data_IF_014744127084
#
_entry.id   IF_014744127084
#
_cell.length_a   1.000
_cell.length_b   1.000
_cell.length_c   1.000
_cell.angle_alpha   90.00
_cell.angle_beta   90.00
_cell.angle_gamma   90.00
#
_symmetry.space_group_name_H-M   'P 1'
#
loop_
_entity.id
_entity.type
_entity.pdbx_description
1 polymer ?
#
# COMPACT_ATOMS: atom_id res chain seq x y z
N UNK A 1 -23.44 50.29 -4.08
CA UNK A 1 -24.39 49.03 -3.97
C UNK A 1 -23.62 47.38 -4.33
N UNK A 2 -23.81 47.39 -6.20
CA UNK A 2 -23.82 46.59 -6.81
C UNK A 2 -22.78 45.97 -6.88
N UNK A 3 -21.43 46.88 -7.15
CA UNK A 3 -19.78 46.94 -6.55
C UNK A 3 -19.41 45.93 -5.21
N UNK A 4 -20.44 46.17 -4.02
CA UNK A 4 -20.02 45.55 -2.74
C UNK A 4 -20.56 44.14 -3.12
N UNK A 5 -21.95 44.08 -3.32
CA UNK A 5 -22.44 42.94 -4.08
C UNK A 5 -21.38 41.92 -4.70
N UNK A 6 -20.91 42.38 -5.84
CA UNK A 6 -19.89 41.70 -6.55
C UNK A 6 -18.62 41.31 -5.84
N UNK A 7 -18.28 42.00 -5.17
CA UNK A 7 -16.50 41.48 -4.42
C UNK A 7 -17.38 40.83 -3.43
N UNK A 8 -18.40 41.18 -2.55
CA UNK A 8 -19.16 39.66 -1.93
C UNK A 8 -19.09 38.13 -2.24
N UNK A 9 -19.56 38.54 -3.70
CA UNK A 9 -20.00 37.10 -4.35
C UNK A 9 -17.96 36.57 -4.68
N UNK A 10 -17.75 37.07 -5.71
CA UNK A 10 -16.34 36.72 -5.68
C UNK A 10 -15.82 35.91 -4.64
N UNK A 11 -15.53 37.20 -3.13
CA UNK A 11 -15.17 36.49 -2.05
C UNK A 11 -15.48 35.38 -1.43
N UNK A 12 -16.88 34.78 -1.82
CA UNK A 12 -17.40 33.69 -1.22
C UNK A 12 -17.08 32.74 -2.05
N UNK A 13 -17.05 32.77 -3.20
CA UNK A 13 -16.76 31.57 -4.11
C UNK A 13 -15.17 31.42 -4.07
N UNK A 14 -14.35 32.42 -3.74
CA UNK A 14 -12.91 31.99 -3.09
C UNK A 14 -13.20 30.61 -2.11
N UNK A 15 -13.81 31.34 -0.88
CA UNK A 15 -14.04 30.70 0.36
C UNK A 15 -14.27 29.19 -0.07
N UNK A 16 -15.26 29.03 -0.39
CA UNK A 16 -15.93 27.63 -1.03
C UNK A 16 -15.26 26.97 -1.91
N UNK A 17 -14.73 27.68 -2.47
CA UNK A 17 -13.62 27.03 -3.13
C UNK A 17 -12.09 26.14 -2.48
N UNK A 18 -12.00 27.23 -1.49
CA UNK A 18 -10.81 26.72 -0.64
C UNK A 18 -11.39 25.10 0.35
N UNK A 19 -12.32 25.72 0.99
CA UNK A 19 -13.11 24.90 1.50
C UNK A 19 -13.66 23.39 1.12
N UNK A 20 -14.18 23.34 -0.35
CA UNK A 20 -14.15 22.21 -1.49
C UNK A 20 -12.83 21.41 -1.19
N UNK A 21 -11.50 21.88 -1.54
CA UNK A 21 -10.45 21.06 -2.11
C UNK A 21 -9.56 21.03 -0.18
N UNK A 22 -10.04 21.44 0.63
CA UNK A 22 -9.53 21.11 1.47
C UNK A 22 -9.92 20.72 2.97
N UNK A 23 -11.63 20.60 2.66
CA UNK A 23 -12.42 20.35 4.09
C UNK A 23 -13.28 19.60 3.52
N UNK A 24 -13.21 18.69 2.64
CA UNK A 24 -14.12 17.31 2.33
C UNK A 24 -14.05 16.37 3.54
N UNK A 25 -14.68 15.97 4.27
CA UNK A 25 -14.64 15.50 5.44
C UNK A 25 -15.33 15.93 6.60
N UNK A 26 -15.24 17.77 7.07
CA UNK A 26 -15.83 18.30 7.98
C UNK A 26 -17.48 18.69 8.06
N UNK A 27 -17.79 18.17 7.86
CA UNK A 27 -19.56 18.84 7.72
C UNK A 27 -19.61 20.04 8.77
N UNK A 28 -18.93 20.44 9.05
CA UNK A 28 -19.76 21.24 9.98
C UNK A 28 -18.53 22.63 9.32
N UNK A 29 -17.68 22.52 8.67
CA UNK A 29 -17.00 23.60 8.34
C UNK A 29 -18.03 23.82 7.01
N UNK A 30 -18.70 22.70 6.41
CA UNK A 30 -19.20 23.04 4.83
C UNK A 30 -20.08 23.55 5.05
N UNK A 31 -20.88 23.26 6.27
CA UNK A 31 -22.36 23.26 6.58
C UNK A 31 -22.49 25.30 6.90
N UNK A 32 -21.33 25.68 7.80
CA UNK A 32 -20.97 26.91 7.86
C UNK A 32 -21.28 27.68 6.48
N UNK A 33 -20.10 27.37 5.40
CA UNK A 33 -19.95 27.82 4.29
C UNK A 33 -21.64 27.75 3.20
N UNK A 34 -22.35 26.62 3.72
CA UNK A 34 -23.69 26.80 2.75
C UNK A 34 -24.57 27.87 3.45
N UNK A 35 -24.24 27.84 4.77
CA UNK A 35 -25.09 28.92 5.31
C UNK A 35 -24.48 30.17 4.72
N UNK A 36 -22.77 30.92 4.72
CA UNK A 36 -22.53 31.75 3.15
C UNK A 36 -23.43 31.96 2.19
N UNK A 37 -23.39 30.63 1.58
CA UNK A 37 -24.06 30.86 0.50
C UNK A 37 -25.88 31.15 0.53
N UNK A 38 -26.17 31.19 1.43
CA UNK A 38 -27.35 31.01 1.18
C UNK A 38 -27.80 32.79 2.02
N UNK A 39 -27.19 33.07 2.58
CA UNK A 39 -27.17 34.38 2.67
C UNK A 39 -26.90 35.52 2.03
N UNK A 40 -25.95 34.68 0.69
CA UNK A 40 -25.94 35.49 -0.58
C UNK A 40 -27.19 35.65 -1.49
N UNK A 41 -27.51 34.38 -1.58
CA UNK A 41 -28.58 34.37 -2.61
C UNK A 41 -30.12 35.55 -1.80
N UNK A 42 -29.99 35.43 -0.59
CA UNK A 42 -31.29 36.14 0.05
C UNK A 42 -30.47 37.98 -0.10
N UNK A 43 -29.19 38.17 -0.18
CA UNK A 43 -28.96 39.48 -0.53
C UNK A 43 -28.88 39.47 -2.24
N UNK A 44 -28.90 38.80 -2.84
CA UNK A 44 -29.37 39.03 -4.25
C UNK A 44 -30.52 39.55 -4.45
N UNK A 45 -31.76 38.58 -4.31
CA UNK A 45 -33.17 38.52 -3.85
C UNK A 45 -33.37 40.25 -3.48
N UNK A 46 -33.36 40.97 -2.33
CA UNK A 46 -33.22 41.94 -1.91
C UNK A 46 -32.88 43.17 -2.35
N UNK A 47 -32.30 42.58 -3.68
CA UNK A 47 -31.47 43.71 -4.36
C UNK A 47 -31.78 43.52 -5.75
N UNK A 48 -32.69 42.81 -6.39
CA UNK A 48 -32.94 42.41 -7.48
C UNK A 48 -33.38 43.34 -8.64
N UNK A 49 -33.74 44.74 -7.79
CA UNK A 49 -33.66 45.83 -8.60
C UNK A 49 -32.94 46.75 -9.54
N UNK A 50 -31.54 46.59 -8.41
CA UNK A 50 -30.34 47.25 -8.77
C UNK A 50 -29.28 45.82 -9.86
N UNK A 51 -29.55 44.93 -9.42
CA UNK A 51 -28.90 43.81 -10.63
C UNK A 51 -29.52 43.61 -11.75
N UNK A 52 -28.53 43.95 -13.07
CA UNK A 52 -28.94 43.59 -14.22
C UNK A 52 -29.49 41.99 -14.12
N UNK A 53 -30.65 41.93 -14.84
CA UNK A 53 -31.15 40.74 -14.80
C UNK A 53 -30.23 39.65 -15.59
N UNK A 54 -29.74 39.87 -16.46
CA UNK A 54 -28.36 38.77 -17.03
C UNK A 54 -27.42 38.52 -16.07
N UNK A 55 -26.62 39.56 -14.98
CA UNK A 55 -26.16 39.45 -14.04
C UNK A 55 -26.75 38.27 -12.91
N UNK A 56 -27.82 38.76 -12.50
CA UNK A 56 -28.58 38.06 -11.45
C UNK A 56 -28.53 36.45 -11.93
N UNK A 57 -28.76 36.18 -13.14
CA UNK A 57 -29.08 34.92 -13.47
C UNK A 57 -27.74 34.40 -13.92
N UNK A 58 -26.66 34.65 -14.05
CA UNK A 58 -25.35 34.22 -13.62
C UNK A 58 -25.09 34.05 -12.18
N UNK A 59 -25.24 35.14 -11.43
CA UNK A 59 -25.36 34.92 -10.31
C UNK A 59 -25.63 33.59 -9.30
N UNK A 60 -27.62 33.37 -9.53
CA UNK A 60 -27.94 32.28 -8.95
C UNK A 60 -27.69 31.53 -9.93
N UNK A 61 -27.37 31.38 -10.72
CA UNK A 61 -26.81 29.50 -11.23
C UNK A 61 -25.34 29.25 -10.76
N UNK A 62 -24.75 30.13 -10.37
CA UNK A 62 -23.70 29.74 -9.65
C UNK A 62 -23.93 28.84 -8.40
N UNK A 63 -24.64 30.36 -7.79
CA UNK A 63 -24.99 29.48 -6.51
C UNK A 63 -25.72 28.38 -6.20
N UNK A 64 -26.38 27.81 -6.90
CA UNK A 64 -27.42 26.98 -7.05
C UNK A 64 -26.11 25.63 -7.51
N UNK A 65 -24.77 26.05 -8.60
CA UNK A 65 -23.76 24.86 -8.72
C UNK A 65 -22.85 24.92 -7.18
N UNK A 66 -22.85 25.82 -6.65
CA UNK A 66 -21.99 25.86 -5.70
C UNK A 66 -22.69 24.96 -4.15
N UNK A 67 -24.29 25.28 -3.89
CA UNK A 67 -24.71 24.45 -3.42
C UNK A 67 -24.77 23.23 -3.81
N UNK A 68 -24.89 22.35 -4.94
CA UNK A 68 -24.60 21.18 -5.45
C UNK A 68 -23.15 20.29 -4.92
N UNK A 69 -22.19 21.64 -5.29
CA UNK A 69 -20.74 21.09 -5.05
C UNK A 69 -20.95 20.98 -3.28
N UNK A 70 -20.81 21.92 -2.46
CA UNK A 70 -20.97 21.88 -1.06
C UNK A 70 -21.50 20.30 -0.65
N UNK A 71 -22.88 20.02 -1.29
CA UNK A 71 -23.97 18.89 -1.14
C UNK A 71 -23.22 17.54 -1.18
N UNK A 72 -22.88 17.72 -2.61
CA UNK A 72 -22.04 16.23 -3.16
C UNK A 72 -20.68 16.06 -2.22
N UNK A 73 -19.67 17.01 -1.64
CA UNK A 73 -18.57 17.05 -0.78
C UNK A 73 -18.65 16.16 0.35
N UNK A 74 -20.38 16.74 1.01
CA UNK A 74 -20.82 16.68 2.35
C UNK A 74 -21.49 14.86 2.27
N UNK A 75 -21.57 14.20 1.02
CA UNK A 75 -21.64 13.10 1.06
C UNK A 75 -20.81 12.27 0.45
N UNK A 76 -19.74 12.80 -0.14
CA UNK A 76 -18.31 12.03 -0.20
C UNK A 76 -17.53 11.72 1.02
N UNK A 77 -18.05 12.65 1.70
CA UNK A 77 -17.44 12.49 2.83
C UNK A 77 -17.90 11.69 4.04
N UNK A 78 -18.48 11.30 3.68
CA UNK A 78 -18.96 9.59 3.86
C UNK A 78 -17.91 8.35 4.00
N UNK A 79 -17.32 8.64 4.79
CA UNK A 79 -16.07 7.34 4.87
C UNK A 79 -16.81 6.58 5.09
N UNK A 80 -17.26 4.87 3.87
CA UNK A 80 -18.17 4.21 4.34
C UNK A 80 -17.80 3.82 5.62
N UNK A 81 -19.02 3.72 6.50
CA UNK A 81 -19.16 3.09 8.16
C UNK A 81 -17.91 2.08 8.33
N UNK A 82 -16.94 1.78 9.03
CA UNK A 82 -15.75 1.45 9.09
C UNK A 82 -15.71 0.17 9.17
N UNK A 83 -15.63 -0.41 7.41
CA UNK A 83 -15.87 -2.01 7.47
C UNK A 83 -15.48 -2.74 8.64
N UNK A 84 -16.04 -3.59 9.25
CA UNK A 84 -15.57 -4.53 9.65
C UNK A 84 -14.28 -5.55 9.36
N UNK A 85 -13.34 -5.14 9.67
CA UNK A 85 -12.35 -5.82 9.19
C UNK A 85 -12.45 -7.26 8.58
N UNK A 86 -12.62 -7.90 7.56
CA UNK A 86 -12.82 -9.17 7.76
C UNK A 86 -11.82 -10.01 8.63
N UNK A 87 -12.14 -10.69 9.53
CA UNK A 87 -11.19 -11.37 10.25
C UNK A 87 -10.71 -12.76 9.51
N UNK A 88 -9.65 -12.67 9.08
CA UNK A 88 -9.22 -13.33 7.86
C UNK A 88 -8.55 -14.84 9.44
N UNK A 89 -8.51 -14.23 10.23
CA UNK A 89 -7.76 -15.20 11.29
C UNK A 89 -8.81 -15.14 12.66
N UNK A 90 -8.61 -16.54 12.82
CA UNK A 90 -9.56 -16.76 14.23
C UNK A 90 -8.47 -17.43 15.20
N UNK A 91 -8.78 -17.51 16.55
CA UNK A 91 -8.02 -18.34 17.87
C UNK A 91 -8.69 -19.17 17.83
N UNK A 92 -8.34 -20.63 17.74
CA UNK A 92 -8.68 -21.95 17.98
C UNK A 92 -8.35 -22.95 18.98
N UNK A 93 -8.96 -22.94 20.27
CA UNK A 93 -8.75 -23.41 21.25
C UNK A 93 -9.04 -24.40 21.53
N UNK A 94 -8.30 -25.25 21.72
CA UNK A 94 -7.97 -26.85 21.88
C UNK A 94 -8.95 -27.72 23.24
N UNK A 95 -9.05 -26.62 24.20
CA UNK A 95 -9.03 -27.58 25.64
C UNK A 95 -8.00 -27.74 26.41
N UNK A 96 -6.98 -28.06 25.83
CA UNK A 96 -5.86 -28.29 26.42
C UNK A 96 -4.71 -27.25 26.97
N UNK A 97 -3.91 -27.31 28.16
CA UNK A 97 -3.16 -26.17 28.33
C UNK A 97 -2.08 -26.27 27.34
N UNK A 98 -2.40 -25.58 26.27
CA UNK A 98 -1.65 -25.15 25.61
C UNK A 98 -2.28 -23.43 25.00
N UNK A 99 -0.81 -23.31 23.93
CA UNK A 99 -1.09 -21.50 23.85
C UNK A 99 -2.49 -21.99 22.61
N UNK A 100 -2.79 -21.08 22.32
CA UNK A 100 -3.77 -21.17 21.69
C UNK A 100 -3.58 -21.23 20.11
N UNK A 101 -4.10 -21.58 19.05
CA UNK A 101 -3.71 -21.96 17.40
C UNK A 101 -4.44 -20.86 16.76
N UNK A 102 -3.79 -20.35 15.68
CA UNK A 102 -3.99 -19.68 14.92
C UNK A 102 -4.34 -19.95 13.66
N UNK A 103 -5.71 -20.25 13.20
CA UNK A 103 -6.35 -20.63 12.02
C UNK A 103 -6.51 -19.62 11.05
N UNK A 104 -5.65 -19.99 9.92
CA UNK A 104 -5.98 -18.85 9.01
C UNK A 104 -7.12 -19.38 7.79
N UNK A 105 -8.35 -18.94 7.39
CA UNK A 105 -9.40 -19.16 6.47
C UNK A 105 -8.78 -20.03 4.99
N UNK A 106 -8.87 -21.23 4.63
CA UNK A 106 -8.46 -21.97 3.61
C UNK A 106 -8.38 -21.30 2.57
N UNK A 107 -9.73 -20.43 1.73
CA UNK A 107 -9.51 -20.18 0.40
C UNK A 107 -8.85 -18.95 0.50
N UNK A 108 -9.25 -18.20 1.60
CA UNK A 108 -8.40 -16.63 1.52
C UNK A 108 -6.42 -17.20 1.55
N UNK A 109 -5.88 -18.27 2.16
CA UNK A 109 -4.98 -18.61 2.43
C UNK A 109 -4.52 -19.23 1.15
N UNK A 110 -5.33 -19.82 0.41
CA UNK A 110 -4.67 -20.66 -0.90
C UNK A 110 -4.93 -19.41 -2.16
N UNK A 111 -5.85 -18.69 -1.81
CA UNK A 111 -5.59 -17.77 -3.19
C UNK A 111 -4.42 -16.73 -2.87
N UNK A 112 -4.50 -16.33 -1.69
CA UNK A 112 -3.50 -15.77 -1.25
C UNK A 112 -2.08 -15.74 -1.57
N UNK A 113 -1.87 -17.80 -1.80
CA UNK A 113 -0.63 -17.79 -1.93
C UNK A 113 0.00 -18.16 -3.62
N UNK A 114 -1.23 -18.38 -4.44
CA UNK A 114 -1.02 -17.63 -5.71
C UNK A 114 -0.81 -16.56 -6.06
N UNK A 115 -1.02 -15.64 -5.09
CA UNK A 115 -0.30 -14.37 -5.81
C UNK A 115 1.12 -13.78 -4.97
N UNK A 116 1.28 -14.25 -3.71
CA UNK A 116 2.68 -13.52 -3.31
C UNK A 116 2.79 -14.74 -2.07
N UNK A 117 4.24 -14.41 -2.03
CA UNK A 117 4.94 -15.24 -0.96
C UNK A 117 4.81 -15.14 0.31
N UNK A 118 4.36 -16.20 1.20
CA UNK A 118 4.15 -16.30 2.65
C UNK A 118 4.66 -14.60 3.38
N UNK A 119 5.53 -14.28 2.92
CA UNK A 119 6.24 -12.99 3.47
C UNK A 119 4.98 -11.75 2.93
N UNK A 120 4.29 -11.80 1.43
CA UNK A 120 3.45 -10.58 1.64
C UNK A 120 2.77 -10.70 1.93
N UNK A 121 2.16 -11.97 2.26
CA UNK A 121 0.78 -12.14 3.20
C UNK A 121 1.01 -11.76 4.63
N UNK A 122 1.87 -11.79 5.12
CA UNK A 122 1.99 -11.27 6.61
C UNK A 122 1.36 -9.77 7.05
N UNK A 123 1.12 -8.81 6.25
CA UNK A 123 0.42 -7.39 6.04
C UNK A 123 -1.29 -7.33 6.18
N UNK A 124 -1.04 -8.19 5.12
CA UNK A 124 -2.75 -8.95 4.87
C UNK A 124 -3.36 -9.73 6.31
N UNK A 125 -2.93 -10.70 6.78
CA UNK A 125 -3.53 -11.63 7.57
C UNK A 125 -2.62 -10.99 9.18
N UNK A 126 -2.03 -10.04 9.22
CA UNK A 126 -1.15 -10.00 10.34
C UNK A 126 -0.99 -10.73 11.27
N UNK A 127 -0.64 -11.97 10.82
CA UNK A 127 -0.05 -12.84 11.08
C UNK A 127 1.59 -12.87 10.42
N UNK A 128 2.81 -13.74 11.69
CA UNK A 128 3.57 -13.91 11.12
C UNK A 128 4.31 -14.54 9.66
N UNK A 129 5.06 -14.75 8.71
CA UNK A 129 5.35 -15.22 7.32
C UNK A 129 5.75 -17.10 7.91
N UNK A 130 6.21 -17.39 9.12
CA UNK A 130 6.13 -18.09 9.82
C UNK A 130 4.86 -19.17 9.68
N UNK A 131 4.19 -18.74 10.38
CA UNK A 131 2.54 -19.51 11.14
C UNK A 131 2.02 -19.16 9.36
N UNK A 132 2.23 -18.14 8.68
CA UNK A 132 1.58 -18.40 7.41
C UNK A 132 1.97 -20.00 6.49
N UNK A 133 3.14 -19.93 6.81
CA UNK A 133 4.24 -21.59 5.73
C UNK A 133 3.66 -22.07 6.70
N UNK A 134 3.38 -22.86 7.96
CA UNK A 134 2.91 -23.68 8.80
C UNK A 134 1.68 -24.00 8.36
N UNK A 135 0.30 -22.97 8.52
CA UNK A 135 -0.51 -23.07 8.11
C UNK A 135 -0.80 -23.80 6.46
N UNK A 136 -0.18 -23.21 6.21
CA UNK A 136 -0.13 -24.02 4.35
C UNK A 136 0.60 -25.20 4.00
N UNK A 137 1.72 -25.79 5.25
CA UNK A 137 1.54 -26.81 5.17
C UNK A 137 0.84 -28.20 5.33
N UNK A 138 0.20 -27.41 6.82
CA UNK A 138 -0.79 -27.95 7.58
C UNK A 138 -2.25 -28.77 6.25
N UNK A 139 -2.42 -27.47 5.25
CA UNK A 139 -4.16 -27.55 4.73
C UNK A 139 -2.79 -28.11 2.96
N UNK A 140 -1.90 -28.60 3.17
CA UNK A 140 -1.06 -29.39 1.59
C UNK A 140 -1.18 -28.36 0.63
N UNK A 141 -1.07 -26.79 0.69
CA UNK A 141 -1.41 -25.45 0.24
C UNK A 141 0.47 -26.04 -0.25
N UNK A 142 1.47 -26.34 0.44
CA UNK A 142 2.98 -25.81 0.08
C UNK A 142 3.75 -27.01 0.82
N UNK A 143 4.88 -27.66 -0.27
CA UNK A 143 5.26 -28.90 0.13
C UNK A 143 6.67 -28.10 1.33
N UNK A 144 6.74 -29.36 2.37
CA UNK A 144 7.89 -29.47 3.13
C UNK A 144 8.54 -29.29 2.32
N UNK A 145 9.82 -29.06 2.71
CA UNK A 145 11.19 -28.17 2.42
C UNK A 145 12.34 -29.19 3.19
N UNK A 146 13.01 -29.47 2.03
CA UNK A 146 14.06 -30.81 2.34
C UNK A 146 14.79 -30.95 3.62
N UNK A 147 15.17 -31.85 4.72
CA UNK A 147 15.16 -31.92 5.56
C UNK A 147 16.78 -31.12 6.15
N UNK A 148 17.02 -30.66 7.11
CA UNK A 148 18.32 -29.66 7.21
C UNK A 148 19.43 -30.79 7.39
N UNK A 149 19.51 -31.65 7.45
CA UNK A 149 19.94 -32.71 6.85
C UNK A 149 19.76 -33.92 6.66
N UNK A 150 20.01 -34.96 5.69
CA UNK A 150 20.22 -36.20 5.60
C UNK A 150 21.21 -37.33 6.46
N UNK A 151 20.26 -38.60 7.19
CA UNK A 151 21.18 -39.44 7.81
C UNK A 151 21.39 -40.45 6.37
N UNK A 152 22.90 -41.04 6.55
CA UNK A 152 23.43 -42.37 5.48
C UNK A 152 23.93 -43.59 6.47
N UNK A 153 23.44 -44.41 6.46
CA UNK A 153 24.55 -45.66 6.82
C UNK A 153 25.43 -46.10 5.90
N UNK A 154 26.80 -45.84 6.73
CA UNK A 154 28.11 -46.05 5.12
C UNK A 154 27.65 -48.20 5.58
N UNK A 155 27.74 -48.59 4.26
CA UNK A 155 27.64 -49.74 4.12
C UNK A 155 28.82 -50.79 4.17
N UNK A 156 30.22 -49.70 4.59
CA UNK A 156 31.15 -50.83 4.69
C UNK A 156 31.35 -50.49 6.39
N UNK A 157 31.13 -49.91 6.59
CA UNK A 157 31.35 -49.45 8.40
C UNK A 157 30.61 -49.59 9.02
N UNK A 158 29.10 -49.56 8.87
CA UNK A 158 28.19 -49.26 9.52
C UNK A 158 28.09 -48.11 10.49
N UNK A 159 28.45 -46.75 10.30
CA UNK A 159 28.43 -45.58 10.47
C UNK A 159 27.36 -44.85 10.16
N UNK A 160 27.09 -43.87 10.85
CA UNK A 160 25.44 -43.23 10.77
C UNK A 160 26.10 -41.82 10.39
N UNK A 161 26.36 -41.29 8.67
CA UNK A 161 27.04 -40.45 8.52
C UNK A 161 25.19 -38.85 8.66
N UNK A 162 26.08 -38.10 9.00
CA UNK A 162 24.73 -36.94 8.70
C UNK A 162 25.40 -36.26 8.28
N UNK A 163 24.81 -36.03 6.69
CA UNK A 163 25.27 -34.89 5.70
C UNK A 163 23.59 -33.70 6.14
N UNK A 164 24.66 -32.62 6.30
CA UNK A 164 23.93 -31.29 7.11
C UNK A 164 23.80 -30.39 5.48
N UNK A 165 22.67 -30.70 5.32
CA UNK A 165 22.28 -29.42 3.96
C UNK A 165 22.01 -28.05 4.22
N UNK A 166 23.62 -27.67 5.07
CA UNK A 166 23.98 -26.39 5.25
C UNK A 166 23.31 -24.79 4.20
N UNK A 167 22.91 -24.18 4.41
CA UNK A 167 22.66 -22.32 3.41
C UNK A 167 23.47 -22.21 3.44
N UNK A 168 24.63 -23.10 3.52
CA UNK A 168 26.19 -22.27 2.74
C UNK A 168 25.80 -21.50 1.64
N UNK A 169 26.42 -20.50 1.69
CA UNK A 169 26.31 -19.06 0.77
C UNK A 169 26.70 -20.24 -0.89
N UNK A 170 26.07 -19.88 -1.61
CA UNK A 170 26.28 -20.45 -3.46
C UNK A 170 27.86 -20.40 -3.57
N UNK A 171 28.65 -20.81 -4.32
CA UNK A 171 29.99 -20.72 -4.40
C UNK A 171 30.41 -19.56 -4.76
N UNK A 172 31.61 -18.51 -4.00
CA UNK A 172 31.55 -17.43 -4.73
C UNK A 172 32.12 -17.51 -6.36
N UNK A 173 31.38 -17.22 -7.35
CA UNK A 173 31.97 -16.83 -8.62
C UNK A 173 33.12 -17.05 -8.78
N UNK A 174 33.83 -17.47 -10.03
CA UNK A 174 35.41 -17.12 -10.25
C UNK A 174 35.51 -16.34 -11.25
N UNK A 175 34.79 -14.96 -11.36
CA UNK A 175 34.86 -13.67 -12.08
C UNK A 175 35.86 -13.49 -12.14
N UNK A 176 36.83 -12.85 -12.76
CA UNK A 176 37.52 -12.02 -13.02
C UNK A 176 37.60 -10.42 -12.61
N UNK A 177 38.71 -9.27 -11.58
CA UNK A 177 38.21 -8.31 -11.70
C UNK A 177 37.41 -7.26 -12.61
N UNK A 178 38.46 -7.58 -13.87
CA UNK A 178 38.01 -6.96 -15.00
C UNK A 178 36.99 -7.54 -15.68
N UNK A 179 36.53 -8.65 -15.76
CA UNK A 179 35.22 -9.08 -15.81
C UNK A 179 33.65 -8.43 -15.25
N UNK A 180 33.96 -8.21 -13.73
CA UNK A 180 33.01 -7.33 -12.68
C UNK A 180 33.25 -6.24 -13.00
N UNK A 181 34.09 -5.53 -13.00
CA UNK A 181 34.34 -4.41 -13.60
C UNK A 181 33.18 -4.18 -14.56
N UNK A 182 33.55 -4.62 -16.03
CA UNK A 182 32.40 -4.68 -17.75
C UNK A 182 31.31 -5.04 -17.24
N UNK A 183 30.82 -6.02 -15.95
CA UNK A 183 29.48 -5.97 -15.95
C UNK A 183 28.85 -5.14 -15.35
N UNK A 184 29.82 -4.27 -14.18
CA UNK A 184 29.32 -3.22 -13.41
C UNK A 184 28.89 -1.67 -14.49
N UNK A 185 29.80 -2.03 -14.68
CA UNK A 185 29.84 -0.82 -15.98
C UNK A 185 28.22 -1.12 -16.80
N UNK A 186 28.35 -2.11 -17.53
CA UNK A 186 27.61 -2.46 -18.21
C UNK A 186 25.90 -2.41 -17.59
N UNK A 187 25.79 -2.43 -16.34
CA UNK A 187 24.29 -2.20 -15.33
C UNK A 187 23.74 -0.69 -14.81
N UNK A 188 25.03 0.02 -15.25
CA UNK A 188 24.67 1.25 -14.72
C UNK A 188 24.47 2.21 -15.86
N UNK A 189 25.26 1.45 -17.19
CA UNK A 189 24.84 2.19 -18.39
C UNK A 189 23.52 2.21 -18.76
N UNK A 190 22.94 0.84 -18.12
CA UNK A 190 21.22 0.46 -18.26
C UNK A 190 20.73 1.17 -16.97
N UNK A 191 21.44 0.72 -15.74
CA UNK A 191 20.14 1.61 -15.13
C UNK A 191 21.22 2.45 -13.92
N UNK A 192 21.56 3.58 -14.51
CA UNK A 192 22.19 4.72 -13.67
C UNK A 192 21.76 5.20 -11.97
N UNK A 193 21.23 4.74 -11.74
CA UNK A 193 20.33 5.15 -10.27
C UNK A 193 20.65 3.96 -9.29
N UNK A 194 20.92 2.83 -10.02
CA UNK A 194 21.46 1.84 -8.94
C UNK A 194 22.66 1.72 -7.98
N UNK A 195 22.41 1.90 -6.86
CA UNK A 195 23.12 1.89 -5.82
C UNK A 195 23.47 0.02 -5.55
N UNK A 196 24.72 -0.25 -4.65
CA UNK A 196 25.75 -0.75 -4.66
C UNK A 196 24.70 -2.47 -4.45
N UNK A 197 23.63 -2.10 -3.41
CA UNK A 197 23.06 -3.31 -3.40
C UNK A 197 22.10 -4.04 -4.01
N UNK A 198 21.78 -2.61 -4.87
CA UNK A 198 21.13 -3.49 -6.32
C UNK A 198 21.73 -3.94 -7.45
N UNK A 199 23.04 -3.44 -7.52
CA UNK A 199 24.38 -4.31 -8.41
C UNK A 199 24.48 -5.37 -7.37
N UNK A 200 24.96 -5.61 -6.33
CA UNK A 200 24.99 -6.74 -6.27
C UNK A 200 23.74 -8.22 -6.29
N UNK A 201 22.27 -7.34 -5.90
CA UNK A 201 21.21 -8.24 -6.10
C UNK A 201 20.75 -8.58 -8.00
N UNK A 202 21.16 -7.56 -9.05
CA UNK A 202 21.66 -7.95 -10.10
C UNK A 202 22.75 -9.20 -10.66
N UNK A 203 23.77 -8.69 -10.17
CA UNK A 203 24.52 -9.79 -9.80
C UNK A 203 24.46 -10.86 -9.75
N UNK A 204 23.47 -11.32 -8.38
CA UNK A 204 23.09 -12.80 -8.35
C UNK A 204 21.44 -12.68 -9.16
N UNK A 205 20.93 -12.26 -9.74
CA UNK A 205 20.32 -12.71 -10.68
C UNK A 205 20.78 -13.36 -12.14
N UNK A 206 22.10 -12.59 -12.37
CA UNK A 206 23.04 -13.15 -13.32
C UNK A 206 23.67 -14.44 -13.03
N UNK A 207 23.58 -14.74 -11.66
CA UNK A 207 24.05 -16.64 -11.47
C UNK A 207 25.55 -16.14 -10.88
N UNK A 208 25.81 -14.96 -10.68
CA UNK A 208 26.97 -14.77 -10.43
C UNK A 208 27.00 -14.08 -8.89
N UNK A 209 27.41 -15.00 -7.85
CA UNK A 209 27.60 -14.37 -6.55
C UNK A 209 28.82 -13.68 -6.14
N UNK A 210 28.81 -12.70 -5.77
CA UNK A 210 30.04 -11.73 -5.52
C UNK A 210 30.07 -11.16 -4.19
N UNK A 211 31.32 -11.13 -3.24
CA UNK A 211 31.28 -10.60 -1.99
C UNK A 211 30.82 -9.32 -2.00
N UNK A 212 30.28 -8.51 -0.65
CA UNK A 212 30.16 -6.91 -1.62
C UNK A 212 31.25 -6.23 -0.72
N UNK A 213 31.95 -6.88 -0.55
CA UNK A 213 33.63 -6.14 -0.32
C UNK A 213 34.29 -6.03 -1.98
N UNK A 214 34.27 -6.92 -2.83
CA UNK A 214 34.90 -6.75 -3.69
C UNK A 214 34.14 -6.12 -5.17
N UNK A 215 32.63 -6.18 -4.53
CA UNK A 215 31.70 -4.22 -5.51
C UNK A 215 31.62 -3.30 -4.67
N UNK A 216 32.89 -3.31 -3.51
CA UNK A 216 32.83 -1.93 -3.43
C UNK A 216 34.48 -1.41 -3.77
N UNK A 217 35.31 -1.97 -4.30
CA UNK A 217 36.94 -2.14 -4.58
C UNK A 217 36.91 -1.73 -5.75
N UNK A 218 35.93 -2.35 -6.77
CA UNK A 218 35.68 -2.17 -8.23
C UNK A 218 34.71 -0.37 -8.49
#
# INVERSE_FOLDING_TARGET
>A
RLETIRIVFMQLGERVNAALHTQIGDRLRLQEQHGGVLRMLEAIQQHADVIPPAERQVMESSIDAVNQALTTATFQSEDPPPMTSISVTHQQHTGQRSRPRIEIDYDILSFGLDLCRPTGLAPVTGVHSRTIRRCALEYGLVQPSLPVYTENVDENTGEVIRTYISSTPPPVSDITDNELDRLMRHILEVFPTFGRHMIAGHLRQLGHHVPAARISDS
#
